data_IF_853476192540
#
_entry.id   IF_853476192540
#
_cell.length_a   1.000
_cell.length_b   1.000
_cell.length_c   1.000
_cell.angle_alpha   90.00
_cell.angle_beta   90.00
_cell.angle_gamma   90.00
#
_symmetry.space_group_name_H-M   'P 1'
#
loop_
_entity.id
_entity.type
_entity.pdbx_description
1 polymer ?
#
# COMPACT_ATOMS: atom_id res chain seq x y z
N UNK A 1 -34.45 -10.75 10.70
CA UNK A 1 -33.54 -10.40 11.31
C UNK A 1 -32.58 -10.73 11.33
N UNK A 2 -32.66 -12.42 11.56
CA UNK A 2 -31.04 -13.32 11.85
C UNK A 2 -30.08 -12.61 10.67
N UNK A 3 -30.18 -12.22 9.22
CA UNK A 3 -29.03 -12.25 8.12
C UNK A 3 -28.42 -11.10 9.16
N UNK A 4 -29.13 -10.08 9.76
CA UNK A 4 -28.10 -8.84 10.04
C UNK A 4 -27.31 -8.96 10.86
N UNK A 5 -28.03 -9.68 11.86
CA UNK A 5 -27.19 -10.18 13.24
C UNK A 5 -25.92 -11.29 13.13
N UNK A 6 -26.23 -12.18 12.30
CA UNK A 6 -25.25 -12.61 11.53
C UNK A 6 -23.98 -12.18 10.99
N UNK A 7 -24.02 -11.10 10.25
CA UNK A 7 -23.16 -10.14 9.27
C UNK A 7 -22.87 -9.08 10.26
N UNK A 8 -23.34 -8.74 11.25
CA UNK A 8 -22.48 -8.07 12.42
C UNK A 8 -21.76 -8.60 13.23
N UNK A 9 -21.54 -10.12 13.36
CA UNK A 9 -20.74 -11.04 14.47
C UNK A 9 -19.68 -11.30 13.24
N UNK A 10 -19.89 -11.03 12.04
CA UNK A 10 -18.64 -11.49 11.01
C UNK A 10 -17.94 -10.14 10.93
N UNK A 11 -18.60 -9.01 11.00
CA UNK A 11 -17.99 -7.93 10.48
C UNK A 11 -16.93 -7.50 11.85
N UNK A 12 -17.00 -7.93 13.24
CA UNK A 12 -16.86 -7.53 14.24
C UNK A 12 -15.19 -8.74 14.31
N UNK A 13 -15.44 -9.81 14.15
CA UNK A 13 -14.62 -10.74 13.93
C UNK A 13 -13.59 -10.43 13.04
N UNK A 14 -14.06 -10.14 11.76
CA UNK A 14 -13.16 -9.19 10.40
C UNK A 14 -12.22 -8.15 11.30
N UNK A 15 -12.81 -6.96 12.04
CA UNK A 15 -12.26 -5.93 12.92
C UNK A 15 -11.12 -6.00 13.67
N UNK A 16 -11.80 -7.50 14.43
CA UNK A 16 -10.62 -7.65 15.42
C UNK A 16 -9.23 -8.43 14.29
N UNK A 17 -9.51 -9.21 13.52
CA UNK A 17 -8.07 -9.99 12.79
C UNK A 17 -7.22 -8.33 12.07
N UNK A 18 -8.26 -7.40 11.42
CA UNK A 18 -7.25 -6.43 11.10
C UNK A 18 -6.44 -5.29 11.77
N UNK A 19 -6.60 -5.32 13.23
CA UNK A 19 -6.44 -4.58 14.14
C UNK A 19 -5.21 -5.66 14.51
N UNK A 20 -5.20 -6.69 14.93
CA UNK A 20 -4.08 -7.41 14.80
C UNK A 20 -3.45 -7.43 14.12
N UNK A 21 -3.17 -7.71 12.80
CA UNK A 21 -2.64 -7.85 11.76
C UNK A 21 -1.94 -6.11 11.76
N UNK A 22 -2.85 -5.11 11.91
CA UNK A 22 -1.98 -4.03 11.53
C UNK A 22 -1.26 -3.48 13.29
N UNK A 23 -1.37 -4.49 14.28
CA UNK A 23 -0.79 -4.35 15.63
C UNK A 23 0.72 -4.90 15.25
N UNK A 24 0.71 -5.97 14.47
CA UNK A 24 2.05 -6.80 14.04
C UNK A 24 2.39 -5.71 13.04
N UNK A 25 1.84 -5.61 12.07
CA UNK A 25 2.63 -4.76 11.13
C UNK A 25 3.18 -3.52 11.31
N UNK A 26 3.03 -2.89 12.48
CA UNK A 26 3.48 -1.74 13.25
C UNK A 26 4.85 -2.23 14.19
N UNK A 27 4.81 -2.92 14.57
CA UNK A 27 6.01 -3.53 15.72
C UNK A 27 7.50 -4.50 14.95
N UNK A 28 6.87 -4.71 12.97
CA UNK A 28 7.89 -4.63 12.75
C UNK A 28 8.46 -3.83 11.98
N UNK A 29 8.60 -2.37 12.05
CA UNK A 29 9.06 -1.13 11.56
C UNK A 29 10.12 -0.72 12.57
N UNK A 30 11.29 -0.70 12.36
CA UNK A 30 12.55 -0.55 13.34
C UNK A 30 12.61 1.06 12.76
N UNK A 31 12.57 1.84 14.03
CA UNK A 31 13.12 3.33 13.91
C UNK A 31 13.62 3.92 12.34
N UNK A 32 14.49 3.17 12.10
CA UNK A 32 15.55 3.22 11.14
C UNK A 32 14.75 3.73 9.55
N UNK A 33 13.30 3.49 9.83
CA UNK A 33 12.29 3.65 8.90
C UNK A 33 11.89 5.39 8.85
N UNK A 34 12.03 5.57 9.51
CA UNK A 34 12.02 7.41 10.12
C UNK A 34 12.82 8.09 9.22
N UNK A 35 14.27 7.51 9.29
CA UNK A 35 15.67 8.05 8.75
C UNK A 35 15.42 7.55 7.15
N UNK A 36 14.37 6.92 6.59
CA UNK A 36 14.52 6.72 5.00
C UNK A 36 13.79 7.78 4.30
N UNK A 37 13.12 8.68 4.89
CA UNK A 37 12.68 10.04 4.03
C UNK A 37 14.04 11.03 3.34
N UNK A 38 15.43 10.42 3.91
CA UNK A 38 16.15 11.43 3.77
C UNK A 38 17.52 10.27 3.00
N UNK A 39 17.34 8.86 2.74
CA UNK A 39 17.78 8.36 1.98
C UNK A 39 17.45 8.73 0.75
N UNK A 40 18.11 9.78 -0.19
CA UNK A 40 17.88 10.19 -1.23
C UNK A 40 19.36 9.40 -2.23
N UNK A 41 18.77 8.64 -2.40
CA UNK A 41 19.82 7.50 -3.39
C UNK A 41 19.03 6.66 -4.19
N UNK A 42 18.41 7.48 -5.42
CA UNK A 42 18.10 6.65 -6.77
C UNK A 42 17.23 5.32 -6.53
N UNK A 43 16.33 5.21 -5.41
CA UNK A 43 15.32 4.10 -5.25
C UNK A 43 14.06 3.79 -6.39
N UNK A 44 13.79 2.98 -7.46
CA UNK A 44 13.00 2.78 -8.00
C UNK A 44 11.70 3.32 -7.81
N UNK A 45 11.05 3.91 -8.59
CA UNK A 45 9.83 4.16 -8.06
C UNK A 45 8.75 3.29 -8.14
N UNK A 46 8.14 3.42 -7.17
CA UNK A 46 7.03 1.93 -7.02
C UNK A 46 5.66 2.69 -7.02
N UNK A 47 4.98 1.63 -8.28
CA UNK A 47 3.28 2.57 -8.66
C UNK A 47 2.52 2.52 -7.04
N UNK A 48 2.13 3.53 -6.88
CA UNK A 48 1.08 3.77 -5.70
C UNK A 48 -0.43 2.71 -5.60
N UNK A 49 -0.69 1.83 -6.79
CA UNK A 49 -1.37 1.15 -7.10
C UNK A 49 -1.47 -0.24 -6.65
N UNK A 50 -0.19 -0.74 -6.64
CA UNK A 50 0.28 -2.11 -6.56
C UNK A 50 1.51 -2.23 -5.50
N UNK A 51 1.71 -1.25 -5.26
CA UNK A 51 3.11 -0.80 -4.44
C UNK A 51 4.59 -1.54 -5.53
N UNK A 52 4.51 -2.53 -6.25
CA UNK A 52 5.15 -2.70 -6.70
C UNK A 52 6.54 -1.79 -7.80
N UNK A 53 7.51 -2.68 -7.68
CA UNK A 53 8.81 -1.39 -8.47
C UNK A 53 8.70 -1.77 -10.16
N UNK A 54 8.68 -0.45 -10.07
CA UNK A 54 8.37 0.18 -11.75
C UNK A 54 9.91 -0.69 -12.38
N UNK A 55 9.86 -1.30 -13.83
CA UNK A 55 10.34 -1.45 -14.40
C UNK A 55 11.68 0.20 -15.20
N UNK A 56 12.46 -0.22 -15.56
CA UNK A 56 13.73 0.73 -15.99
C UNK A 56 13.65 0.97 -17.43
N UNK A 57 13.05 2.39 -17.77
CA UNK A 57 13.03 2.97 -19.08
C UNK A 57 11.69 3.94 -19.23
N UNK A 58 11.27 4.23 -20.69
CA UNK A 58 10.11 5.14 -21.02
C UNK A 58 8.77 4.21 -19.88
N UNK A 59 8.32 5.57 -18.81
CA UNK A 59 7.07 4.53 -17.95
C UNK A 59 5.91 5.26 -19.40
N UNK A 60 4.97 4.85 -19.59
CA UNK A 60 3.66 5.59 -20.18
C UNK A 60 2.88 5.75 -19.03
N UNK A 61 2.07 6.21 -19.42
CA UNK A 61 0.65 6.94 -18.09
C UNK A 61 -0.01 5.93 -17.73
N UNK A 62 0.10 4.48 -17.73
CA UNK A 62 -0.23 3.62 -16.64
C UNK A 62 0.85 2.71 -16.33
N UNK A 63 0.40 1.77 -14.88
CA UNK A 63 1.17 0.74 -14.56
C UNK A 63 0.89 -0.52 -15.29
N UNK A 64 2.39 -0.87 -16.17
CA UNK A 64 2.12 -2.34 -16.15
C UNK A 64 1.89 -3.30 -15.84
N UNK A 65 2.03 -3.33 -14.45
CA UNK A 65 1.58 -4.43 -13.32
C UNK A 65 -0.43 -4.27 -13.22
N UNK A 66 -0.76 -3.40 -13.05
CA UNK A 66 -2.13 -3.41 -12.38
C UNK A 66 -2.84 -1.98 -13.18
N UNK A 67 -2.34 -1.45 -14.02
CA UNK A 67 -2.90 -0.43 -15.09
C UNK A 67 -3.35 0.30 -13.87
N UNK A 68 -2.88 0.82 -13.04
CA UNK A 68 -2.75 2.73 -12.12
C UNK A 68 -2.74 3.52 -13.19
N UNK A 69 -3.01 4.45 -13.36
CA UNK A 69 -2.68 5.49 -13.94
C UNK A 69 -2.15 6.58 -13.28
N UNK A 70 -0.95 7.20 -13.71
CA UNK A 70 -0.25 7.64 -13.01
C UNK A 70 -0.46 9.49 -12.33
N UNK A 71 -1.00 9.73 -13.59
CA UNK A 71 -1.63 11.34 -13.51
C UNK A 71 -2.68 11.55 -12.83
N UNK A 72 -3.32 10.68 -11.98
CA UNK A 72 -3.99 10.45 -10.84
C UNK A 72 -3.75 11.13 -9.44
N UNK A 73 -2.11 11.04 -9.53
CA UNK A 73 -1.40 11.44 -8.05
C UNK A 73 -0.52 12.54 -8.32
N UNK A 74 -0.43 13.36 -9.34
CA UNK A 74 0.33 14.63 -9.36
C UNK A 74 1.73 14.36 -8.85
N UNK A 75 1.98 13.31 -8.93
CA UNK A 75 3.45 13.06 -8.67
C UNK A 75 4.62 12.70 -9.64
N UNK A 76 5.94 12.95 -9.83
CA UNK A 76 6.75 12.91 -10.76
C UNK A 76 7.31 11.64 -10.58
N UNK A 77 6.83 10.49 -11.00
CA UNK A 77 7.30 9.17 -11.17
C UNK A 77 8.21 9.54 -12.34
N UNK A 78 9.59 9.78 -12.15
CA UNK A 78 10.28 9.92 -13.49
C UNK A 78 11.67 8.72 -12.86
#
# INVERSE_FOLDING_TARGET
MARIADLEVRLQLLEARVRREAAESRQAIPPDAAHSRKAEARKRPRCPGCLLELPKGRRGDACVWCGFQFDAVGGTFR
#
